data_IF_243353271321
#
_entry.id   IF_243353271321
#
_cell.length_a   1.000
_cell.length_b   1.000
_cell.length_c   1.000
_cell.angle_alpha   90.00
_cell.angle_beta   90.00
_cell.angle_gamma   90.00
#
_symmetry.space_group_name_H-M   'P 1'
#
loop_
_entity.id
_entity.type
_entity.pdbx_description
1 polymer ?
#
# COMPACT_ATOMS: atom_id res chain seq x y z
N UNK A 1 -11.36 -10.91 -4.26
CA UNK A 1 -11.02 -11.96 -3.10
C UNK A 1 -10.26 -12.57 -4.30
N UNK A 2 -9.56 -13.78 -3.64
CA UNK A 2 -8.88 -14.72 -4.24
C UNK A 2 -8.96 -15.99 -3.69
N UNK A 3 -9.50 -16.92 -4.32
CA UNK A 3 -9.93 -18.16 -4.01
C UNK A 3 -8.70 -19.45 -3.51
N UNK A 4 -8.72 -20.08 -2.71
CA UNK A 4 -7.75 -20.71 -2.13
C UNK A 4 -7.92 -22.18 -3.26
N UNK A 5 -6.76 -23.39 -3.46
CA UNK A 5 -6.72 -23.89 -4.44
C UNK A 5 -7.59 -25.10 -4.25
N UNK A 6 -7.94 -25.65 -3.14
CA UNK A 6 -8.42 -27.02 -2.33
C UNK A 6 -9.72 -26.13 -1.63
N UNK A 7 -9.86 -25.30 -0.74
CA UNK A 7 -11.13 -24.52 -0.31
C UNK A 7 -10.42 -23.54 0.59
N UNK A 8 -11.26 -22.72 0.69
CA UNK A 8 -11.36 -21.26 1.74
C UNK A 8 -11.08 -20.16 0.88
N UNK A 9 -9.93 -19.43 0.87
CA UNK A 9 -10.29 -17.80 0.26
C UNK A 9 -8.49 -17.97 1.08
N UNK A 10 -7.23 -17.27 -0.13
CA UNK A 10 -5.95 -17.30 0.24
C UNK A 10 -5.33 -16.06 -0.14
N UNK A 11 -6.75 -14.84 -0.63
CA UNK A 11 -6.45 -13.35 -0.35
C UNK A 11 -7.28 -12.76 -0.21
N UNK A 12 -7.95 -11.56 0.19
CA UNK A 12 -9.07 -10.78 0.78
C UNK A 12 -8.95 -9.44 0.59
N UNK A 13 -9.34 -8.69 0.00
CA UNK A 13 -9.43 -6.80 -0.08
C UNK A 13 -10.59 -6.11 -0.22
N UNK A 14 -10.87 -5.79 1.28
CA UNK A 14 -12.36 -5.27 1.55
C UNK A 14 -12.17 -3.66 1.21
N UNK A 15 -13.12 -3.39 0.78
CA UNK A 15 -13.41 -1.53 0.83
C UNK A 15 -14.28 -1.18 2.27
N UNK A 16 -14.20 -0.68 3.48
CA UNK A 16 -14.58 -0.31 4.14
C UNK A 16 -15.15 1.15 4.85
N UNK A 17 -16.21 1.47 4.41
CA UNK A 17 -16.98 3.00 4.24
C UNK A 17 -17.60 3.67 5.12
N UNK A 18 -17.28 4.44 6.08
CA UNK A 18 -18.05 4.74 7.59
C UNK A 18 -17.21 5.89 7.78
N UNK A 19 -17.38 6.60 9.13
CA UNK A 19 -17.42 7.24 9.96
C UNK A 19 -16.10 6.79 10.84
N UNK A 20 -14.96 7.13 11.17
CA UNK A 20 -13.94 6.77 11.52
C UNK A 20 -13.55 5.04 11.41
N UNK A 21 -14.09 4.58 10.27
CA UNK A 21 -13.74 2.90 10.14
C UNK A 21 -12.34 2.59 10.47
N UNK A 22 -10.93 3.48 9.87
CA UNK A 22 -9.71 3.39 9.94
C UNK A 22 -9.16 3.14 11.38
N UNK A 23 -9.96 3.83 12.06
CA UNK A 23 -9.62 3.97 13.82
C UNK A 23 -9.96 2.91 14.29
N UNK A 24 -11.60 2.22 13.87
CA UNK A 24 -12.05 1.06 14.78
C UNK A 24 -11.13 -0.38 14.54
N UNK A 25 -10.65 -0.54 12.93
CA UNK A 25 -10.23 -1.59 12.12
C UNK A 25 -9.05 -1.61 12.73
N UNK A 26 -7.98 -0.36 13.05
CA UNK A 26 -6.57 -0.81 13.36
C UNK A 26 -6.54 -1.77 14.44
N UNK A 27 -7.54 -1.53 15.39
CA UNK A 27 -7.32 -2.62 16.07
C UNK A 27 -7.30 -4.41 15.78
N UNK A 28 -8.05 -4.25 14.84
CA UNK A 28 -7.85 -6.28 14.02
C UNK A 28 -6.12 -5.93 13.43
N UNK A 29 -5.70 -4.60 13.42
CA UNK A 29 -4.19 -5.59 12.30
C UNK A 29 -3.57 -6.01 13.27
N UNK A 30 -3.26 -7.20 12.63
CA UNK A 30 -1.82 -8.22 12.84
C UNK A 30 -2.43 -9.86 12.50
N UNK A 31 -1.81 -10.80 13.34
CA UNK A 31 -1.85 -11.94 12.94
C UNK A 31 -3.23 -12.55 14.13
N UNK A 32 -4.14 -13.26 13.09
CA UNK A 32 -4.89 -14.30 14.29
C UNK A 32 -4.92 -15.70 14.27
N UNK A 33 -4.81 -16.50 15.16
CA UNK A 33 -4.60 -17.92 15.27
C UNK A 33 -5.77 -18.61 15.51
N UNK A 34 -6.01 -19.90 14.60
CA UNK A 34 -7.29 -20.69 14.69
C UNK A 34 -6.68 -21.54 15.19
N UNK A 35 -7.25 -22.34 16.61
CA UNK A 35 -7.11 -23.55 17.02
C UNK A 35 -8.37 -24.15 16.62
N UNK A 36 -8.09 -25.50 16.26
CA UNK A 36 -9.56 -26.07 15.85
C UNK A 36 -9.01 -27.81 15.21
N UNK A 37 -10.31 -28.56 15.06
CA UNK A 37 -9.99 -29.46 14.13
C UNK A 37 -10.27 -29.34 13.21
N UNK A 38 -9.69 -29.92 12.07
CA UNK A 38 -9.97 -29.23 10.70
C UNK A 38 -10.73 -30.42 10.28
N UNK A 39 -12.09 -29.63 9.39
CA UNK A 39 -12.72 -30.97 8.65
C UNK A 39 -12.27 -31.43 7.13
N UNK A 40 -11.06 -31.17 7.24
CA UNK A 40 -10.12 -31.57 5.83
C UNK A 40 -9.33 -32.36 6.44
N UNK A 41 -8.53 -32.53 7.60
CA UNK A 41 -7.67 -33.83 8.35
C UNK A 41 -8.90 -35.16 8.57
N UNK A 42 -8.42 -36.41 8.12
CA UNK A 42 -8.89 -37.76 7.90
C UNK A 42 -8.49 -38.26 9.41
N UNK A 43 -7.63 -37.65 9.84
CA UNK A 43 -7.65 -38.44 11.74
C UNK A 43 -8.12 -37.18 12.67
N UNK A 44 -8.52 -36.35 11.90
CA UNK A 44 -9.02 -35.24 13.37
C UNK A 44 -8.58 -34.61 14.17
N UNK A 45 -7.23 -34.71 13.75
CA UNK A 45 -5.96 -33.98 14.62
C UNK A 45 -6.32 -32.17 14.66
N UNK A 46 -6.27 -31.91 16.01
CA UNK A 46 -6.04 -30.65 16.08
C UNK A 46 -4.53 -29.74 14.96
N UNK A 47 -5.56 -28.59 14.65
CA UNK A 47 -4.40 -27.84 13.81
C UNK A 47 -4.49 -26.54 14.33
N UNK A 48 -3.23 -25.75 13.96
CA UNK A 48 -3.63 -24.34 14.30
C UNK A 48 -2.90 -23.96 12.86
N UNK A 49 -3.99 -22.74 12.87
CA UNK A 49 -3.74 -21.88 11.52
C UNK A 49 -3.83 -20.43 12.12
N UNK A 50 -3.23 -19.95 10.77
CA UNK A 50 -2.62 -18.53 11.29
C UNK A 50 -3.66 -17.13 9.80
N UNK A 51 -3.90 -16.29 10.18
CA UNK A 51 -4.39 -15.84 9.05
C UNK A 51 -4.07 -13.87 9.37
N UNK A 52 -3.55 -13.53 8.50
CA UNK A 52 -2.93 -11.66 8.61
C UNK A 52 -4.00 -10.73 8.10
N UNK A 53 -3.89 -9.80 8.87
CA UNK A 53 -5.30 -9.10 8.79
C UNK A 53 -4.20 -7.85 8.71
N UNK A 54 -4.47 -6.78 7.70
CA UNK A 54 -3.74 -5.48 7.28
C UNK A 54 -4.93 -4.90 7.15
N UNK A 55 -4.97 -3.43 8.22
CA UNK A 55 -5.69 -2.55 7.70
C UNK A 55 -5.03 -0.90 7.08
N UNK A 56 -5.24 -0.52 6.14
CA UNK A 56 -4.58 0.86 5.46
C UNK A 56 -5.68 1.67 5.31
N UNK A 57 -5.47 3.01 5.93
CA UNK A 57 -6.78 4.41 5.77
C UNK A 57 -6.62 4.14 4.01
N UNK A 58 -7.49 4.23 3.46
CA UNK A 58 -8.28 4.85 1.64
C UNK A 58 -7.69 6.63 1.98
N UNK A 59 -7.01 7.01 1.30
CA UNK A 59 -6.39 8.42 1.22
C UNK A 59 -6.79 8.79 -0.57
N UNK A 60 -8.12 9.48 -0.66
CA UNK A 60 -7.84 10.31 -2.42
C UNK A 60 -7.32 10.72 -2.69
N UNK A 61 -6.09 10.09 -2.97
CA UNK A 61 -5.53 11.38 -3.73
C UNK A 61 -5.48 11.45 -5.24
N UNK A 62 -6.07 12.70 -5.69
CA UNK A 62 -6.10 13.32 -6.98
C UNK A 62 -4.80 13.48 -6.96
N UNK A 63 -3.56 13.17 -7.78
CA UNK A 63 -2.33 13.42 -7.28
C UNK A 63 -2.23 14.96 -8.46
N UNK A 64 -3.18 15.95 -8.60
CA UNK A 64 -2.40 16.64 -9.31
C UNK A 64 -1.23 17.78 -9.43
N UNK A 65 0.18 17.42 -10.18
CA UNK A 65 1.27 17.80 -10.48
C UNK A 65 1.06 19.39 -11.32
N UNK A 66 1.35 20.22 -10.29
CA UNK A 66 1.41 21.52 -11.00
C UNK A 66 2.87 21.66 -10.77
N UNK A 67 3.24 22.21 -12.08
CA UNK A 67 4.85 22.48 -11.72
C UNK A 67 4.72 24.30 -12.56
N UNK A 68 5.45 24.62 -11.39
CA UNK A 68 5.84 26.42 -11.61
C UNK A 68 6.70 26.49 -12.11
N UNK A 69 6.49 27.46 -13.09
CA UNK A 69 7.77 27.58 -14.02
C UNK A 69 9.09 28.31 -13.49
N UNK A 70 8.82 28.99 -12.35
CA UNK A 70 10.05 29.20 -11.45
C UNK A 70 10.98 28.12 -11.09
N UNK A 71 10.12 26.77 -10.97
CA UNK A 71 10.84 25.61 -10.17
C UNK A 71 11.64 24.76 -11.31
N UNK A 72 11.55 25.07 -12.60
CA UNK A 72 11.84 24.27 -13.71
C UNK A 72 13.44 25.42 -14.48
N UNK A 73 14.03 25.11 -14.71
CA UNK A 73 15.49 25.39 -15.64
C UNK A 73 15.39 24.82 -17.11
N UNK A 74 14.86 25.64 -17.87
CA UNK A 74 14.81 25.38 -19.79
C UNK A 74 16.44 25.68 -20.09
N UNK A 75 17.03 24.89 -20.59
CA UNK A 75 18.69 24.50 -21.24
C UNK A 75 18.30 24.43 -22.68
N UNK A 76 18.50 25.17 -23.73
CA UNK A 76 18.68 24.76 -24.91
C UNK A 76 20.22 24.84 -26.13
N UNK A 77 20.00 23.65 -26.59
CA UNK A 77 21.05 23.04 -26.81
C UNK A 77 20.80 22.69 -28.56
N UNK A 78 22.20 22.49 -28.85
CA UNK A 78 22.04 22.05 -30.40
C UNK A 78 21.69 20.18 -30.25
N UNK A 79 20.95 20.53 -31.21
CA UNK A 79 20.50 18.37 -31.39
C UNK A 79 21.54 17.80 -31.70
N UNK A 80 21.80 15.95 -30.99
CA UNK A 80 23.16 15.52 -31.26
C UNK A 80 22.52 14.23 -32.46
N UNK A 81 23.36 14.77 -33.65
CA UNK A 81 23.22 13.60 -34.27
C UNK A 81 23.56 13.61 -36.01
N UNK A 82 23.35 12.93 -36.74
CA UNK A 82 24.08 12.94 -38.01
C UNK A 82 22.71 13.52 -38.67
N UNK A 83 22.64 14.82 -39.09
CA UNK A 83 22.00 15.63 -39.24
C UNK A 83 22.28 16.37 -40.29
N UNK A 84 21.09 17.68 -41.12
CA UNK A 84 21.69 18.36 -42.37
C UNK A 84 22.07 19.60 -41.86
N UNK A 85 22.36 20.85 -42.56
CA UNK A 85 22.52 22.19 -41.77
C UNK A 85 21.66 23.23 -40.96
N UNK A 86 20.60 22.53 -41.04
CA UNK A 86 19.17 22.78 -39.88
C UNK A 86 20.56 22.19 -38.55
N UNK A 87 20.37 21.02 -38.33
CA UNK A 87 20.71 20.78 -37.38
C UNK A 87 22.11 21.06 -36.34
N UNK A 88 22.92 21.47 -37.61
CA UNK A 88 24.34 22.23 -37.38
C UNK A 88 23.88 24.04 -36.60
N UNK A 89 23.21 24.61 -36.99
CA UNK A 89 22.84 26.03 -37.20
C UNK A 89 21.45 26.23 -35.90
N UNK A 90 20.95 25.50 -35.86
CA UNK A 90 19.30 25.71 -35.28
C UNK A 90 19.42 24.84 -33.70
N UNK A 91 19.32 25.66 -32.90
CA UNK A 91 19.31 25.38 -31.36
C UNK A 91 18.02 24.64 -30.87
N UNK A 92 17.43 23.56 -31.76
CA UNK A 92 16.55 22.76 -31.49
C UNK A 92 15.89 22.04 -30.26
N UNK A 93 17.14 21.54 -29.51
CA UNK A 93 17.22 20.33 -28.34
C UNK A 93 16.84 21.43 -27.21
N UNK A 94 15.92 20.99 -26.05
CA UNK A 94 15.89 21.04 -25.12
C UNK A 94 15.81 20.21 -23.39
N UNK A 95 16.26 20.77 -22.76
CA UNK A 95 16.46 20.26 -21.59
C UNK A 95 15.55 20.86 -20.44
N UNK A 96 15.05 19.86 -19.62
CA UNK A 96 14.24 20.48 -18.35
C UNK A 96 14.63 19.81 -17.04
N UNK A 97 15.14 20.57 -16.90
CA UNK A 97 15.33 20.67 -15.10
C UNK A 97 14.59 20.85 -14.22
N UNK A 98 13.99 20.20 -13.28
CA UNK A 98 13.24 20.39 -11.94
C UNK A 98 14.06 20.92 -10.79
N UNK A 99 14.13 22.01 -10.42
CA UNK A 99 14.80 22.06 -9.34
C UNK A 99 14.90 21.59 -8.38
N UNK A 100 13.50 21.57 -7.45
CA UNK A 100 13.43 20.83 -6.16
C UNK A 100 13.84 19.58 -6.42
N UNK A 101 13.70 18.92 -7.06
CA UNK A 101 13.46 17.03 -7.27
C UNK A 101 14.81 16.72 -8.07
N UNK A 102 15.95 17.60 -8.99
CA UNK A 102 16.32 17.89 -9.63
C UNK A 102 16.72 16.70 -10.47
N UNK A 103 15.28 16.10 -11.43
CA UNK A 103 15.09 15.52 -12.16
C UNK A 103 15.27 16.01 -13.52
N UNK A 104 16.11 15.96 -14.40
CA UNK A 104 16.00 16.05 -16.00
C UNK A 104 15.72 15.24 -16.66
N UNK A 105 14.89 15.99 -17.66
CA UNK A 105 14.61 15.06 -18.98
C UNK A 105 14.57 16.27 -20.19
N UNK A 106 14.99 15.74 -21.55
CA UNK A 106 15.98 16.20 -22.81
C UNK A 106 14.73 15.51 -23.36
N UNK A 107 14.16 16.25 -24.36
CA UNK A 107 13.68 15.92 -25.94
C UNK A 107 14.66 16.68 -27.29
N UNK A 108 14.57 16.03 -28.21
CA UNK A 108 15.08 16.44 -29.44
C UNK A 108 14.63 15.57 -30.75
N UNK A 109 13.30 15.46 -30.50
CA UNK A 109 12.64 14.37 -31.34
C UNK A 109 11.98 15.19 -32.51
N UNK A 110 12.03 16.57 -32.04
CA UNK A 110 11.38 17.30 -33.46
C UNK A 110 12.07 18.51 -34.04
N UNK A 111 12.10 18.91 -35.61
CA UNK A 111 12.90 20.37 -35.79
C UNK A 111 12.57 21.34 -34.78
N UNK A 112 11.40 21.32 -34.32
CA UNK A 112 10.51 22.53 -33.75
C UNK A 112 10.89 22.94 -32.05
N UNK A 113 11.51 23.90 -31.54
CA UNK A 113 12.24 24.09 -29.93
C UNK A 113 10.73 24.08 -29.33
N UNK A 114 9.78 24.64 -29.31
CA UNK A 114 7.96 24.77 -29.11
C UNK A 114 7.70 23.21 -28.70
N UNK A 115 7.88 22.80 -29.98
CA UNK A 115 7.61 21.02 -29.66
C UNK A 115 7.80 20.49 -28.60
N UNK A 116 9.72 20.34 -29.15
CA UNK A 116 10.27 19.64 -28.06
C UNK A 116 9.99 20.32 -26.67
N UNK A 117 9.78 21.19 -26.07
CA UNK A 117 9.41 21.89 -25.11
C UNK A 117 7.95 21.25 -24.48
N UNK A 118 7.29 21.68 -25.47
CA UNK A 118 6.02 20.64 -24.71
C UNK A 118 6.25 19.18 -24.26
N UNK A 119 6.94 18.57 -25.36
CA UNK A 119 7.01 17.35 -25.35
C UNK A 119 7.80 16.74 -24.01
N UNK A 120 9.13 17.43 -23.41
CA UNK A 120 10.16 17.22 -22.30
C UNK A 120 8.30 17.35 -21.29
N UNK A 121 8.14 18.55 -21.26
CA UNK A 121 7.22 18.95 -20.36
C UNK A 121 5.96 17.70 -20.11
N UNK A 122 5.87 17.19 -20.80
CA UNK A 122 4.84 16.10 -20.58
C UNK A 122 5.81 14.87 -19.86
N UNK A 123 6.81 14.81 -20.29
CA UNK A 123 7.87 13.86 -20.06
C UNK A 123 8.25 13.90 -18.61
N UNK A 124 8.42 15.18 -18.07
CA UNK A 124 8.88 15.93 -16.71
C UNK A 124 7.94 15.40 -15.88
N UNK A 125 6.47 15.82 -16.11
CA UNK A 125 4.85 15.61 -15.90
C UNK A 125 5.09 14.14 -15.08
N UNK A 126 5.23 13.04 -16.02
CA UNK A 126 5.13 11.86 -16.21
C UNK A 126 6.45 11.19 -14.99
N UNK A 127 7.49 11.47 -15.25
CA UNK A 127 8.35 11.62 -14.21
C UNK A 127 8.13 11.63 -12.55
N UNK A 128 7.64 13.21 -12.22
CA UNK A 128 6.84 13.52 -11.25
C UNK A 128 6.48 13.18 -10.63
N UNK A 129 5.17 12.15 -11.69
CA UNK A 129 4.14 10.94 -11.36
C UNK A 129 4.63 9.70 -10.66
N UNK A 130 5.62 9.50 -11.11
CA UNK A 130 6.24 8.28 -11.40
C UNK A 130 7.08 8.46 -9.97
N UNK A 131 7.61 9.39 -9.30
CA UNK A 131 8.24 9.64 -8.61
C UNK A 131 7.73 9.94 -7.14
N UNK A 132 6.29 10.82 -7.44
CA UNK A 132 5.57 10.48 -6.38
C UNK A 132 5.05 9.59 -5.74
N UNK A 133 4.78 8.68 -7.03
CA UNK A 133 3.89 7.30 -6.72
C UNK A 133 5.08 5.97 -6.19
N UNK A 134 6.03 6.17 -6.34
CA UNK A 134 6.94 5.63 -5.76
C UNK A 134 7.23 5.71 -4.41
N UNK A 135 7.16 7.07 -3.66
CA UNK A 135 7.56 7.74 -2.68
C UNK A 135 6.45 6.67 -1.43
N UNK A 136 5.02 7.36 -2.41
CA UNK A 136 3.63 6.85 -1.32
C UNK A 136 4.38 5.13 -1.84
N UNK A 137 4.14 4.55 -2.26
CA UNK A 137 4.49 2.79 -2.24
C UNK A 137 5.69 2.51 -1.39
N UNK A 138 6.88 3.66 -1.13
CA UNK A 138 7.84 3.33 -0.12
C UNK A 138 7.59 3.72 1.06
N UNK A 139 6.20 4.71 1.41
CA UNK A 139 5.89 4.66 2.68
C UNK A 139 4.63 3.93 3.11
N UNK A 140 4.04 3.24 2.20
CA UNK A 140 3.38 1.97 2.32
C UNK A 140 3.97 0.68 2.59
N UNK A 141 5.38 0.58 2.31
CA UNK A 141 6.04 -0.54 2.53
C UNK A 141 7.04 0.21 3.63
N UNK A 142 7.09 0.95 4.13
CA UNK A 142 7.98 1.48 5.59
C UNK A 142 6.65 0.31 6.73
N UNK A 143 5.46 1.39 6.34
CA UNK A 143 4.32 0.45 7.61
C UNK A 143 4.18 -0.97 6.95
N UNK A 144 4.10 -1.70 6.11
CA UNK A 144 4.36 -3.17 5.75
C UNK A 144 5.98 -3.60 6.56
N UNK A 145 6.83 -3.14 6.53
CA UNK A 145 7.50 -3.43 7.10
C UNK A 145 8.12 -3.54 8.68
N UNK A 146 7.51 -2.66 9.21
CA UNK A 146 6.86 -2.88 10.89
C UNK A 146 5.87 -3.79 11.05
N UNK A 147 5.41 -5.01 10.19
CA UNK A 147 4.90 -6.23 9.87
C UNK A 147 5.40 -7.01 10.93
N UNK A 148 4.84 -7.44 11.98
CA UNK A 148 5.48 -8.93 12.78
C UNK A 148 5.54 -9.72 11.64
N UNK A 149 6.29 -11.00 11.44
CA UNK A 149 6.45 -12.21 10.47
C UNK A 149 5.37 -13.19 11.15
N UNK A 150 4.71 -13.41 10.38
CA UNK A 150 3.03 -14.67 10.47
C UNK A 150 4.01 -15.68 11.25
N UNK A 151 5.06 -15.33 12.33
CA UNK A 151 5.81 -16.82 13.04
C UNK A 151 4.90 -17.00 14.13
N UNK A 152 5.24 -17.94 15.21
CA UNK A 152 4.96 -18.28 16.06
C UNK A 152 4.97 -17.70 17.17
N UNK A 153 3.89 -17.14 17.70
CA UNK A 153 4.39 -15.88 18.85
C UNK A 153 4.21 -14.27 18.27
N UNK A 154 3.80 -14.09 17.66
CA UNK A 154 3.30 -12.64 16.67
C UNK A 154 1.61 -12.82 16.75
N UNK A 155 1.12 -13.79 17.37
CA UNK A 155 -0.40 -13.45 17.12
C UNK A 155 -1.38 -12.49 18.77
N UNK A 156 -2.03 -11.66 17.72
CA UNK A 156 -2.79 -10.56 18.62
C UNK A 156 -3.77 -10.73 19.39
N UNK A 157 -4.10 -12.25 18.15
CA UNK A 157 -6.09 -12.43 19.13
C UNK A 157 -5.73 -13.85 18.49
N UNK A 158 -6.12 -15.03 19.52
CA UNK A 158 -6.01 -16.52 19.47
C UNK A 158 -7.88 -16.88 19.56
N UNK A 159 -8.02 -17.76 18.27
CA UNK A 159 -9.24 -18.63 18.83
C UNK A 159 -9.67 -19.63 18.95
N UNK A 160 -9.62 -20.64 20.03
CA UNK A 160 -9.45 -21.92 20.49
C UNK A 160 -10.96 -22.31 20.42
N UNK A 161 -11.19 -23.32 19.65
CA UNK A 161 -12.50 -23.97 19.06
C UNK A 161 -12.47 -25.22 20.06
N UNK A 162 -11.22 -26.16 20.57
CA UNK A 162 -10.97 -27.33 20.95
C UNK A 162 -9.42 -27.01 21.83
N UNK A 163 -9.59 -27.88 22.85
CA UNK A 163 -10.52 -28.51 23.76
C UNK A 163 -11.38 -27.53 24.75
N UNK A 164 -11.56 -26.26 24.44
CA UNK A 164 -11.97 -25.59 24.85
C UNK A 164 -12.56 -24.58 24.00
N UNK A 165 -13.57 -23.77 24.18
CA UNK A 165 -14.12 -22.37 23.49
C UNK A 165 -13.43 -21.31 24.49
N UNK A 166 -12.67 -21.10 23.41
CA UNK A 166 -11.94 -19.02 24.00
C UNK A 166 -11.63 -18.71 23.26
N UNK A 167 -11.64 -17.17 22.59
CA UNK A 167 -11.49 -16.11 22.29
C UNK A 167 -10.40 -15.10 23.14
N UNK A 168 -9.30 -15.40 22.63
CA UNK A 168 -8.26 -14.32 24.09
C UNK A 168 -6.99 -12.94 22.91
N UNK A 169 -7.72 -11.89 23.30
CA UNK A 169 -6.68 -10.69 22.84
C UNK A 169 -5.33 -10.79 23.65
N UNK A 170 -4.13 -10.83 22.94
CA UNK A 170 -2.90 -11.01 23.76
C UNK A 170 -2.27 -9.67 24.06
N UNK A 171 -2.91 -9.08 23.45
CA UNK A 171 -2.55 -7.33 23.71
C UNK A 171 -3.32 -6.90 24.74
N UNK A 172 -4.70 -6.71 24.82
CA UNK A 172 -5.50 -6.67 26.25
C UNK A 172 -5.65 -7.54 27.00
N UNK A 173 -5.58 -8.50 27.12
CA UNK A 173 -5.92 -9.81 28.17
C UNK A 173 -7.36 -10.11 27.62
N UNK A 174 -8.41 -9.19 27.15
CA UNK A 174 -9.45 -9.67 27.09
C UNK A 174 -9.89 -11.04 26.62
N UNK A 175 -10.41 -11.60 27.44
CA UNK A 175 -11.04 -12.94 26.64
C UNK A 175 -12.44 -12.99 26.68
N UNK A 176 -13.31 -13.50 25.84
CA UNK A 176 -14.67 -14.68 26.13
C UNK A 176 -14.60 -15.94 25.48
N UNK A 177 -15.49 -16.63 26.04
CA UNK A 177 -15.94 -18.14 26.05
C UNK A 177 -17.21 -18.25 24.61
N UNK A 178 -17.73 -16.99 24.63
CA UNK A 178 -18.67 -17.24 23.42
C UNK A 178 -18.30 -16.77 21.94
N UNK A 179 -17.49 -17.78 21.32
CA UNK A 179 -16.78 -17.89 20.00
C UNK A 179 -18.13 -17.33 19.15
N UNK A 180 -19.31 -17.83 19.52
CA UNK A 180 -19.72 -17.82 18.09
C UNK A 180 -20.13 -16.83 17.78
N UNK A 181 -20.44 -16.00 19.06
CA UNK A 181 -21.07 -14.07 18.94
C UNK A 181 -19.34 -13.27 18.28
N UNK A 182 -18.65 -13.77 18.72
CA UNK A 182 -17.38 -13.39 17.93
C UNK A 182 -16.96 -13.40 16.44
N UNK A 183 -17.20 -14.85 15.64
CA UNK A 183 -17.13 -14.93 14.59
C UNK A 183 -18.48 -14.35 13.82
N UNK A 184 -19.67 -13.98 14.55
CA UNK A 184 -21.17 -13.37 13.48
C UNK A 184 -20.50 -11.77 14.06
N UNK A 185 -19.39 -11.03 14.65
CA UNK A 185 -18.92 -9.82 14.16
C UNK A 185 -18.89 -8.87 15.75
N UNK A 186 -19.40 -9.64 16.74
CA UNK A 186 -19.16 -8.89 17.94
C UNK A 186 -17.82 -9.21 18.41
N UNK A 187 -17.35 -7.96 17.79
CA UNK A 187 -16.05 -7.28 18.25
C UNK A 187 -15.73 -6.19 19.26
N UNK A 188 -16.68 -5.27 19.04
CA UNK A 188 -16.66 -3.99 19.76
C UNK A 188 -15.95 -4.27 21.38
N UNK A 189 -16.09 -5.50 22.34
CA UNK A 189 -15.07 -5.80 23.19
C UNK A 189 -14.20 -5.66 23.06
N UNK A 190 -12.93 -6.09 22.34
CA UNK A 190 -11.84 -6.24 21.39
C UNK A 190 -11.31 -4.76 21.45
N UNK A 191 -11.94 -4.31 20.24
CA UNK A 191 -11.92 -2.84 19.76
C UNK A 191 -11.83 -1.75 20.88
N UNK A 192 -12.80 -1.63 21.51
CA UNK A 192 -12.51 -0.72 22.29
C UNK A 192 -11.58 -0.85 23.48
N UNK A 193 -11.46 -2.43 24.25
CA UNK A 193 -10.05 -2.53 25.11
C UNK A 193 -8.60 -2.44 23.85
N UNK A 194 -8.44 -2.41 23.00
CA UNK A 194 -7.21 -2.19 22.12
C UNK A 194 -7.36 -0.48 22.20
N UNK A 195 -8.49 0.15 22.31
CA UNK A 195 -8.62 1.49 21.50
C UNK A 195 -7.91 2.38 23.46
N UNK A 196 -8.82 1.79 24.31
CA UNK A 196 -8.38 2.34 25.68
C UNK A 196 -7.13 2.35 26.09
N UNK A 197 -6.53 0.82 25.60
CA UNK A 197 -4.89 0.55 26.07
C UNK A 197 -3.59 1.25 25.37
N UNK A 198 -4.32 1.51 23.98
CA UNK A 198 -3.30 2.15 22.83
C UNK A 198 -2.97 3.71 22.49
N UNK A 199 -4.48 4.31 23.30
CA UNK A 199 -5.36 5.75 22.53
C UNK A 199 -3.99 6.30 23.24
#
# INVERSE_FOLDING_TARGET
LQAGDEAGIKSATLEVKGKSSFGYLKAEAGVHRLVRISPFDANKRRHTSFASVFVYPEVENDIEIEIKPSEIRVDTYRASGAGGQHVNKTSSAVRITHLPTNIVVQCQNERSQFQNKANAMKILKARLYQKKLEEENEKLKEIEKNKKDIAWGSQIRSYVFHPYTMVKDHRTGVETSNIQQVMDGDLERFIRAYLLKYS
#
